data_IF_538945540067
#
_entry.id   IF_538945540067
#
_cell.length_a   1.000
_cell.length_b   1.000
_cell.length_c   1.000
_cell.angle_alpha   90.00
_cell.angle_beta   90.00
_cell.angle_gamma   90.00
#
_symmetry.space_group_name_H-M   'P 1'
#
loop_
_entity.id
_entity.type
_entity.pdbx_description
1 polymer ?
#
# COMPACT_ATOMS: atom_id res chain seq x y z
N UNK A 1 -53.53 -23.03 -11.99
CA UNK A 1 -52.92 -24.21 -11.79
C UNK A 1 -53.13 -25.31 -12.73
N UNK A 2 -52.54 -24.06 -14.47
CA UNK A 2 -52.76 -25.33 -15.25
C UNK A 2 -51.37 -25.18 -16.41
N UNK A 3 -50.04 -24.55 -15.66
CA UNK A 3 -49.00 -24.25 -16.36
C UNK A 3 -47.96 -25.87 -16.46
N UNK A 4 -48.60 -26.55 -15.43
CA UNK A 4 -47.65 -28.01 -15.53
C UNK A 4 -47.74 -28.90 -16.08
N UNK A 5 -49.26 -29.28 -16.79
CA UNK A 5 -49.62 -30.05 -18.14
C UNK A 5 -49.23 -30.00 -18.68
N UNK A 6 -49.18 -28.41 -19.43
CA UNK A 6 -48.27 -28.21 -20.40
C UNK A 6 -46.80 -27.96 -21.14
N UNK A 7 -46.50 -27.85 -19.80
CA UNK A 7 -44.69 -28.03 -19.95
C UNK A 7 -44.45 -29.42 -20.13
N UNK A 8 -45.33 -30.62 -19.18
CA UNK A 8 -44.73 -31.74 -19.27
C UNK A 8 -45.13 -32.37 -20.76
N UNK A 9 -46.59 -31.88 -21.70
CA UNK A 9 -46.57 -32.34 -22.81
C UNK A 9 -45.23 -31.67 -23.82
N UNK A 10 -45.08 -30.40 -23.46
CA UNK A 10 -43.63 -30.36 -24.70
C UNK A 10 -42.50 -30.50 -23.74
N UNK A 11 -42.05 -30.72 -22.94
CA UNK A 11 -40.52 -32.08 -22.61
C UNK A 11 -41.19 -32.64 -23.18
N UNK A 12 -42.54 -33.88 -23.44
CA UNK A 12 -42.36 -35.28 -23.89
C UNK A 12 -42.35 -35.25 -25.52
N UNK A 13 -42.65 -34.01 -26.09
CA UNK A 13 -42.78 -34.33 -27.59
C UNK A 13 -41.45 -33.54 -27.97
N UNK A 14 -40.76 -32.76 -27.31
CA UNK A 14 -39.30 -33.03 -27.54
C UNK A 14 -38.83 -34.24 -27.15
N UNK A 15 -38.56 -34.96 -26.57
CA UNK A 15 -38.01 -35.95 -25.92
C UNK A 15 -38.56 -37.40 -27.16
N UNK A 16 -39.57 -37.28 -27.79
CA UNK A 16 -39.92 -37.93 -28.63
C UNK A 16 -39.75 -37.97 -30.07
N UNK A 17 -39.59 -36.85 -30.43
CA UNK A 17 -38.94 -36.50 -31.56
C UNK A 17 -37.19 -36.75 -31.83
N UNK A 18 -36.89 -36.36 -30.64
CA UNK A 18 -35.14 -36.29 -30.17
C UNK A 18 -34.50 -37.97 -29.81
N UNK A 19 -34.55 -38.37 -31.26
CA UNK A 19 -32.91 -39.52 -31.27
C UNK A 19 -32.20 -38.86 -30.02
N UNK A 20 -31.47 -40.33 -29.42
CA UNK A 20 -30.79 -39.86 -28.78
C UNK A 20 -29.30 -39.80 -29.60
N UNK A 21 -28.98 -39.22 -30.50
CA UNK A 21 -27.82 -38.49 -31.27
C UNK A 21 -28.21 -37.03 -31.23
N UNK A 22 -29.40 -36.59 -31.00
CA UNK A 22 -29.48 -34.86 -30.78
C UNK A 22 -29.13 -35.06 -29.48
N UNK A 23 -29.73 -35.42 -28.45
CA UNK A 23 -29.30 -35.44 -26.91
C UNK A 23 -27.42 -35.23 -27.05
N UNK A 24 -26.85 -36.20 -27.37
CA UNK A 24 -25.44 -36.15 -27.71
C UNK A 24 -24.59 -35.09 -28.00
N UNK A 25 -25.00 -34.63 -29.36
CA UNK A 25 -25.06 -33.37 -29.71
C UNK A 25 -24.86 -32.05 -29.05
N UNK A 26 -26.27 -31.94 -28.49
CA UNK A 26 -26.21 -31.03 -27.46
C UNK A 26 -25.50 -30.61 -25.96
N UNK A 27 -25.35 -32.08 -25.59
CA UNK A 27 -24.58 -31.98 -24.73
C UNK A 27 -22.84 -32.01 -24.81
N UNK A 28 -22.13 -32.40 -26.08
CA UNK A 28 -21.29 -32.16 -27.08
C UNK A 28 -20.62 -30.33 -26.67
N UNK A 29 -22.02 -30.10 -27.61
CA UNK A 29 -21.56 -28.11 -27.66
C UNK A 29 -22.14 -27.78 -26.45
N UNK A 30 -22.95 -27.66 -25.16
CA UNK A 30 -22.68 -27.66 -24.34
C UNK A 30 -21.51 -27.43 -23.64
N UNK A 31 -21.10 -28.88 -23.92
CA UNK A 31 -19.22 -28.91 -23.15
C UNK A 31 -18.16 -28.03 -23.59
N UNK A 32 -18.54 -27.74 -25.30
CA UNK A 32 -17.26 -27.44 -25.39
C UNK A 32 -17.67 -25.43 -25.64
N UNK A 33 -18.95 -25.02 -25.14
CA UNK A 33 -19.14 -23.97 -24.82
C UNK A 33 -18.55 -23.64 -23.03
N UNK A 34 -19.06 -24.47 -22.60
CA UNK A 34 -18.34 -24.14 -21.36
C UNK A 34 -17.05 -24.10 -20.66
N UNK A 35 -16.17 -25.46 -21.73
CA UNK A 35 -14.77 -25.53 -21.98
C UNK A 35 -14.10 -24.07 -22.23
N UNK A 36 -14.67 -23.52 -23.24
CA UNK A 36 -14.34 -22.39 -24.06
C UNK A 36 -14.73 -21.07 -22.97
N UNK A 37 -15.41 -21.26 -22.37
CA UNK A 37 -16.02 -19.61 -21.19
C UNK A 37 -14.83 -19.75 -20.03
N UNK A 38 -14.77 -21.71 -19.50
CA UNK A 38 -12.95 -21.68 -18.63
C UNK A 38 -12.00 -21.32 -18.92
N UNK A 39 -11.78 -21.37 -20.26
CA UNK A 39 -10.25 -20.92 -21.01
C UNK A 39 -10.32 -19.92 -21.23
N UNK A 40 -11.63 -18.95 -21.38
CA UNK A 40 -11.33 -17.51 -21.36
C UNK A 40 -11.04 -17.06 -20.29
N UNK A 41 -11.48 -17.48 -18.91
CA UNK A 41 -11.63 -16.78 -17.94
C UNK A 41 -10.07 -17.06 -17.28
N UNK A 42 -9.84 -18.45 -17.32
CA UNK A 42 -8.50 -18.85 -16.97
C UNK A 42 -7.21 -17.78 -17.99
N UNK A 43 -7.71 -17.66 -19.17
CA UNK A 43 -6.75 -16.99 -20.37
C UNK A 43 -6.91 -15.22 -19.31
N UNK A 44 -7.54 -14.95 -19.57
CA UNK A 44 -8.16 -13.69 -18.64
C UNK A 44 -7.13 -13.64 -16.91
N UNK A 45 -7.27 -14.55 -16.53
CA UNK A 45 -6.74 -14.78 -15.08
C UNK A 45 -5.10 -15.06 -14.88
N UNK A 46 -4.74 -15.73 -16.14
CA UNK A 46 -3.65 -15.73 -16.44
C UNK A 46 -2.65 -14.25 -17.09
N UNK A 47 -3.34 -13.49 -17.44
CA UNK A 47 -2.54 -12.07 -17.91
C UNK A 47 -2.42 -11.31 -16.72
N UNK A 48 -2.09 -11.72 -15.55
CA UNK A 48 -1.95 -11.44 -14.11
C UNK A 48 -0.83 -11.88 -14.20
N UNK A 49 0.56 -11.28 -14.85
CA UNK A 49 1.56 -11.70 -14.86
C UNK A 49 2.19 -10.73 -13.80
N UNK A 50 2.73 -11.77 -12.62
CA UNK A 50 3.73 -11.43 -11.19
C UNK A 50 4.78 -11.04 -12.35
N UNK A 51 5.15 -9.53 -12.28
CA UNK A 51 6.40 -8.57 -12.60
C UNK A 51 6.98 -9.35 -11.49
N UNK A 52 8.06 -9.70 -11.59
CA UNK A 52 8.83 -9.84 -10.06
C UNK A 52 9.81 -8.89 -10.41
N UNK A 53 9.53 -7.41 -9.18
CA UNK A 53 10.27 -6.49 -8.98
C UNK A 53 11.65 -7.01 -7.78
N UNK A 54 12.49 -7.16 -8.08
CA UNK A 54 13.67 -6.94 -7.28
C UNK A 54 14.25 -6.06 -6.53
N UNK A 55 13.67 -5.17 -5.30
CA UNK A 55 14.06 -3.95 -4.73
C UNK A 55 15.57 -4.43 -4.10
N UNK A 56 16.47 -3.75 -3.77
CA UNK A 56 17.83 -3.81 -3.13
C UNK A 56 17.79 -2.83 -2.21
N UNK A 57 17.03 -3.29 -1.04
CA UNK A 57 17.59 -2.07 0.02
C UNK A 57 18.72 -2.69 1.12
N UNK A 58 19.47 -1.46 1.33
CA UNK A 58 20.93 -2.28 1.83
C UNK A 58 20.74 -3.11 3.25
N UNK A 59 20.12 -2.70 4.44
CA UNK A 59 19.41 -3.15 5.78
C UNK A 59 18.68 -4.09 5.50
N UNK A 60 17.80 -4.97 4.20
CA UNK A 60 17.11 -5.65 4.21
C UNK A 60 17.39 -6.83 2.73
N UNK A 61 18.10 -8.05 3.60
CA UNK A 61 18.12 -9.36 2.62
C UNK A 61 16.84 -9.26 1.73
N UNK A 62 17.75 -9.52 0.66
CA UNK A 62 16.89 -9.65 -1.24
C UNK A 62 15.59 -10.25 -0.83
N UNK A 63 14.73 -9.47 -0.60
CA UNK A 63 13.37 -10.34 -0.95
C UNK A 63 12.83 -9.59 -2.30
N UNK A 64 12.20 -10.94 -3.01
CA UNK A 64 11.57 -11.21 -4.42
C UNK A 64 9.67 -10.36 -4.17
N UNK A 65 9.73 -9.90 -4.62
CA UNK A 65 7.87 -9.61 -4.00
C UNK A 65 6.94 -10.16 -5.42
N UNK A 66 6.18 -10.79 -4.86
CA UNK A 66 4.61 -11.31 -6.11
C UNK A 66 3.90 -9.72 -5.62
N UNK A 67 4.37 -9.11 -6.52
CA UNK A 67 3.10 -7.23 -6.98
C UNK A 67 2.31 -7.77 -8.03
N UNK A 68 0.88 -8.43 -7.33
CA UNK A 68 -0.17 -7.95 -8.11
C UNK A 68 -0.74 -6.87 -8.11
N UNK A 69 -1.69 -6.57 -8.86
CA UNK A 69 -1.99 -4.99 -9.32
C UNK A 69 -2.74 -3.98 -7.94
N UNK A 70 -3.38 -5.46 -6.98
CA UNK A 70 -3.88 -4.70 -5.75
C UNK A 70 -2.50 -4.03 -4.93
N UNK A 71 -1.28 -4.78 -5.12
CA UNK A 71 -0.28 -4.61 -4.13
C UNK A 71 0.40 -3.20 -4.58
N UNK A 72 0.03 -2.78 -5.89
CA UNK A 72 1.01 -1.96 -6.91
C UNK A 72 0.36 -0.53 -5.97
N UNK A 73 -1.37 -1.23 -6.29
CA UNK A 73 -2.02 0.27 -5.86
C UNK A 73 -2.24 0.67 -4.21
N UNK A 74 -2.26 -0.89 -3.27
CA UNK A 74 -1.89 -0.32 -2.18
C UNK A 74 -0.63 0.76 -1.43
N UNK A 75 0.98 0.26 -2.53
CA UNK A 75 1.82 0.78 -2.46
C UNK A 75 2.08 2.06 -2.61
N UNK A 76 0.87 2.49 -4.03
CA UNK A 76 0.78 4.02 -4.26
C UNK A 76 -0.04 4.44 -3.19
N UNK A 77 -0.84 4.12 -2.49
CA UNK A 77 -1.60 5.04 -1.56
C UNK A 77 -0.73 5.34 -0.45
N UNK A 78 0.14 4.08 0.05
CA UNK A 78 1.59 4.37 1.13
C UNK A 78 2.30 5.27 0.83
N UNK A 79 2.93 5.45 -0.63
CA UNK A 79 3.66 6.55 -0.87
C UNK A 79 3.28 7.90 -1.23
N UNK A 80 2.32 7.89 -1.47
CA UNK A 80 1.50 9.74 -1.86
C UNK A 80 1.31 9.93 0.00
N UNK A 81 0.59 8.78 0.81
CA UNK A 81 0.32 9.75 2.27
C UNK A 81 1.90 9.69 2.86
N UNK A 82 3.07 8.38 2.58
CA UNK A 82 4.07 8.78 3.03
C UNK A 82 4.61 10.32 2.75
N UNK A 83 4.77 10.57 1.41
CA UNK A 83 5.45 11.57 0.38
C UNK A 83 5.12 13.09 1.04
N UNK A 84 3.83 12.88 1.09
CA UNK A 84 2.88 13.77 1.15
C UNK A 84 2.99 15.01 2.57
N UNK A 85 3.42 13.89 3.50
CA UNK A 85 3.34 14.63 5.29
C UNK A 85 4.23 15.21 5.50
N UNK A 86 3.40 16.66 6.53
CA UNK A 86 4.55 17.27 6.84
C UNK A 86 5.65 16.88 7.54
N UNK A 87 5.61 15.50 8.36
CA UNK A 87 6.67 14.74 8.77
C UNK A 87 7.75 14.18 8.14
N UNK A 88 7.34 14.49 6.56
CA UNK A 88 8.60 14.28 5.68
C UNK A 88 9.65 15.22 5.50
N UNK A 89 8.82 16.29 5.26
CA UNK A 89 9.60 17.70 5.31
C UNK A 89 10.89 17.82 5.80
N UNK A 90 11.96 18.51 6.15
CA UNK A 90 12.80 19.08 6.66
C UNK A 90 12.03 20.08 7.68
N UNK A 91 11.71 20.38 8.88
CA UNK A 91 10.90 21.42 9.70
C UNK A 91 12.62 22.36 9.73
N UNK A 92 12.70 23.43 9.61
CA UNK A 92 14.06 24.19 9.95
C UNK A 92 14.16 23.99 11.84
N UNK A 93 15.24 24.29 11.92
CA UNK A 93 15.65 24.32 13.39
C UNK A 93 14.26 25.57 14.21
N UNK A 94 13.87 26.64 13.70
CA UNK A 94 13.22 27.88 14.24
C UNK A 94 11.49 27.31 13.90
N UNK A 95 11.56 26.83 12.54
CA UNK A 95 10.06 26.52 12.25
C UNK A 95 9.18 25.41 12.24
N UNK A 96 8.09 24.98 12.65
CA UNK A 96 7.20 24.10 12.73
C UNK A 96 7.00 23.70 13.79
N UNK A 97 5.76 23.53 14.35
CA UNK A 97 5.15 22.64 15.96
C UNK A 97 5.34 21.35 15.59
N UNK A 98 6.19 20.80 16.69
CA UNK A 98 6.20 19.56 17.42
C UNK A 98 4.62 18.97 17.64
N UNK A 99 3.81 19.89 18.36
CA UNK A 99 2.30 18.90 17.97
C UNK A 99 1.97 18.98 16.80
N UNK A 100 2.02 19.36 15.74
CA UNK A 100 1.76 18.83 14.38
C UNK A 100 2.36 18.12 13.65
N UNK A 101 3.78 17.86 14.30
CA UNK A 101 4.02 16.81 13.38
C UNK A 101 3.83 15.64 13.96
N UNK A 102 3.85 15.30 15.34
CA UNK A 102 3.10 14.22 15.92
C UNK A 102 1.85 13.75 15.75
N UNK A 103 0.84 15.06 15.89
CA UNK A 103 -0.36 14.76 15.19
C UNK A 103 -0.66 14.12 14.13
N UNK A 104 0.32 14.67 12.85
CA UNK A 104 0.87 14.03 11.51
C UNK A 104 1.22 12.76 11.31
N UNK A 105 1.95 12.40 12.21
CA UNK A 105 2.78 10.68 12.44
C UNK A 105 1.83 10.39 12.89
N UNK A 106 1.00 10.31 14.12
CA UNK A 106 0.09 9.31 14.68
C UNK A 106 -1.24 9.36 13.94
N UNK A 107 -1.39 10.35 13.01
CA UNK A 107 -2.34 10.21 11.78
C UNK A 107 -2.05 9.27 10.36
N UNK A 108 -1.03 9.40 10.20
CA UNK A 108 -0.24 8.64 9.36
C UNK A 108 -0.49 7.06 9.86
N UNK A 109 -0.54 6.82 10.90
CA UNK A 109 -0.52 5.51 11.82
C UNK A 109 -1.71 5.04 11.58
N UNK A 110 -2.91 5.45 11.49
CA UNK A 110 -4.33 5.48 11.28
C UNK A 110 -4.33 5.11 10.04
N UNK A 111 -4.02 6.02 8.93
CA UNK A 111 -4.29 5.88 7.47
C UNK A 111 -3.90 4.69 6.66
N UNK A 112 -2.32 4.17 7.22
CA UNK A 112 -1.78 3.26 6.75
C UNK A 112 -2.40 2.01 7.72
N UNK A 113 -2.55 1.73 8.73
CA UNK A 113 -3.43 0.66 8.64
C UNK A 113 -4.98 0.43 8.25
N UNK A 114 -5.43 1.47 8.40
CA UNK A 114 -7.19 1.75 7.41
C UNK A 114 -6.52 1.57 5.63
N UNK A 115 -5.82 1.84 5.24
CA UNK A 115 -5.25 1.33 4.03
C UNK A 115 -5.26 -0.52 3.80
N UNK A 116 -4.09 -0.94 4.54
CA UNK A 116 -3.94 -2.44 4.75
C UNK A 116 -4.95 -3.36 5.01
N UNK A 117 -6.12 -2.64 5.65
CA UNK A 117 -7.31 -3.61 5.34
C UNK A 117 -7.94 -3.48 4.48
N UNK A 118 -7.85 -2.62 3.28
CA UNK A 118 -8.73 -2.61 1.86
C UNK A 118 -8.14 -4.14 0.99
N UNK A 119 -6.60 -4.29 1.52
CA UNK A 119 -6.08 -5.73 0.46
C UNK A 119 -6.39 -7.00 1.35
N UNK A 120 -6.54 -7.71 0.38
CA UNK A 120 -6.60 -9.11 0.76
C UNK A 120 -5.64 -9.33 1.49
N UNK A 121 -5.04 -10.43 2.51
CA UNK A 121 -3.19 -10.89 2.94
C UNK A 121 -2.41 -11.50 1.60
N UNK A 122 -1.41 -11.02 1.69
CA UNK A 122 -0.32 -11.95 0.75
C UNK A 122 -0.58 -13.66 0.76
N UNK A 123 -0.43 -13.89 0.05
CA UNK A 123 -0.10 -15.74 -0.07
C UNK A 123 1.41 -15.93 0.67
N UNK A 124 1.25 -16.39 1.46
CA UNK A 124 2.21 -16.78 2.59
C UNK A 124 3.24 -17.23 2.30
N UNK A 125 4.96 -16.74 1.35
CA UNK A 125 5.67 -17.18 0.85
C UNK A 125 7.36 -16.59 1.38
N UNK A 126 8.07 -16.90 1.45
CA UNK A 126 9.37 -16.26 1.68
C UNK A 126 9.53 -14.76 1.15
N UNK A 127 8.55 -13.86 0.46
CA UNK A 127 8.91 -13.05 -0.06
C UNK A 127 8.16 -11.99 0.43
N UNK A 128 8.85 -10.74 0.36
CA UNK A 128 8.25 -9.32 1.21
C UNK A 128 7.25 -8.79 0.33
N UNK A 129 6.14 -8.73 0.79
CA UNK A 129 4.99 -7.65 0.85
C UNK A 129 4.94 -6.10 1.17
N UNK A 130 3.96 -5.82 0.80
CA UNK A 130 3.86 -3.85 0.96
C UNK A 130 3.02 -4.21 2.69
N UNK A 131 2.21 -4.93 3.06
CA UNK A 131 1.73 -4.77 4.64
C UNK A 131 2.83 -5.16 5.13
N UNK A 132 4.02 -6.43 5.13
CA UNK A 132 4.80 -6.52 6.09
C UNK A 132 5.47 -5.45 6.14
N UNK A 133 6.54 -4.71 4.76
CA UNK A 133 7.10 -3.37 4.89
C UNK A 133 6.09 -2.41 5.92
N UNK A 134 4.86 -1.76 5.23
CA UNK A 134 4.25 -0.97 6.00
C UNK A 134 4.37 -1.62 7.88
N UNK A 135 4.15 -2.56 8.22
CA UNK A 135 3.93 -3.36 9.45
C UNK A 135 5.30 -2.86 10.29
N UNK A 136 6.61 -2.88 8.92
CA UNK A 136 7.81 -2.84 9.52
C UNK A 136 7.79 -1.25 9.81
N UNK A 137 7.69 0.14 8.91
CA UNK A 137 7.37 1.33 9.59
C UNK A 137 6.86 1.87 10.41
N UNK A 138 5.07 1.28 10.86
CA UNK A 138 4.61 1.62 11.56
C UNK A 138 5.12 1.02 13.14
N UNK A 139 5.78 0.15 13.37
CA UNK A 139 6.46 -1.03 14.52
C UNK A 139 7.65 -0.80 14.82
N UNK A 140 8.94 -0.39 13.81
CA UNK A 140 9.91 -0.05 14.00
C UNK A 140 10.41 1.45 14.01
N UNK A 141 9.60 2.09 13.17
CA UNK A 141 9.65 3.72 13.28
C UNK A 141 8.77 4.69 14.18
N UNK A 142 7.36 4.57 13.49
CA UNK A 142 6.63 5.15 14.38
C UNK A 142 6.61 5.12 15.98
N UNK A 143 5.76 4.11 15.83
CA UNK A 143 5.13 3.36 17.00
C UNK A 143 6.65 3.69 18.93
N UNK A 144 7.80 3.85 18.58
CA UNK A 144 8.96 3.55 19.44
C UNK A 144 8.67 4.78 19.77
N UNK A 145 8.52 6.04 18.36
CA UNK A 145 8.93 7.40 18.62
C UNK A 145 7.62 8.13 18.99
N UNK A 146 6.57 8.04 18.76
CA UNK A 146 5.17 8.47 19.01
C UNK A 146 4.86 7.93 20.59
N UNK A 147 5.54 6.56 21.04
CA UNK A 147 5.20 5.90 22.61
C UNK A 147 5.95 6.99 23.95
N UNK A 148 6.98 7.23 23.25
CA UNK A 148 7.89 8.77 23.55
C UNK A 148 7.89 9.64 23.71
N UNK A 149 7.13 10.37 22.70
CA UNK A 149 7.36 11.68 22.66
C UNK A 149 5.55 12.25 23.05
N UNK A 150 4.47 11.47 23.11
CA UNK A 150 3.17 11.48 22.72
C UNK A 150 3.21 12.21 24.36
N UNK A 151 3.15 11.09 25.27
CA UNK A 151 2.98 11.34 26.96
C UNK A 151 3.76 12.43 27.24
N UNK A 152 4.84 12.47 26.70
CA UNK A 152 5.89 14.07 27.55
C UNK A 152 5.52 15.17 27.28
N UNK A 153 4.97 15.45 25.49
CA UNK A 153 4.22 16.53 24.92
C UNK A 153 2.53 16.44 25.79
N UNK A 154 2.08 15.99 25.79
CA UNK A 154 0.64 15.97 26.75
C UNK A 154 1.14 16.48 28.31
N UNK A 155 2.21 15.97 29.33
CA UNK A 155 2.43 16.29 30.60
C UNK A 155 2.64 18.16 30.41
N UNK A 156 3.59 18.37 29.63
CA UNK A 156 4.16 19.40 29.35
C UNK A 156 2.67 20.49 28.93
N UNK A 157 2.18 20.13 27.98
CA UNK A 157 0.98 20.92 27.64
C UNK A 157 0.19 21.11 29.10
N UNK A 158 -0.03 20.27 29.76
CA UNK A 158 -0.86 20.19 30.96
C UNK A 158 -0.25 20.96 32.09
N UNK A 159 0.80 21.17 31.97
CA UNK A 159 1.48 22.34 32.72
C UNK A 159 1.10 23.43 32.89
N UNK A 160 0.56 24.05 31.80
CA UNK A 160 0.41 25.62 31.72
C UNK A 160 0.92 26.25 30.43
N UNK A 161 2.11 25.45 30.04
CA UNK A 161 3.30 26.08 29.12
C UNK A 161 2.07 26.06 27.79
N UNK A 162 2.01 27.53 27.25
CA UNK A 162 1.52 27.30 26.15
C UNK A 162 2.48 27.31 24.42
N UNK A 163 3.69 28.00 25.50
CA UNK A 163 4.40 28.14 24.10
C UNK A 163 5.90 26.96 24.22
N UNK A 164 5.51 26.00 22.96
CA UNK A 164 7.04 25.04 22.89
C UNK A 164 8.21 25.16 23.22
N UNK A 165 8.70 26.86 22.69
CA UNK A 165 9.84 27.41 22.89
C UNK A 165 10.65 27.15 24.35
N UNK A 166 9.50 26.60 25.21
CA UNK A 166 9.55 26.71 26.78
C UNK A 166 9.77 24.95 26.53
N UNK A 167 10.02 24.52 26.44
CA UNK A 167 9.68 22.75 26.51
C UNK A 167 11.24 22.51 26.32
N UNK A 168 12.06 21.83 27.83
CA UNK A 168 13.21 21.53 27.83
C UNK A 168 13.38 20.50 27.19
N UNK A 169 12.73 19.67 26.57
CA UNK A 169 12.92 18.55 25.74
C UNK A 169 12.59 18.47 24.13
N UNK A 170 12.15 20.26 23.92
CA UNK A 170 11.98 20.07 22.53
C UNK A 170 13.18 20.40 21.20
N UNK A 171 14.59 20.43 21.98
CA UNK A 171 15.97 20.01 20.87
C UNK A 171 16.02 18.35 20.86
N UNK A 172 15.63 17.57 22.09
CA UNK A 172 15.88 16.30 21.86
C UNK A 172 14.92 15.71 20.88
N UNK A 173 13.60 16.16 21.58
CA UNK A 173 12.44 15.53 20.17
C UNK A 173 12.57 15.66 18.79
N UNK A 174 13.28 17.19 18.62
CA UNK A 174 13.58 17.46 17.07
C UNK A 174 14.32 16.68 16.32
N UNK A 175 15.19 16.53 17.29
CA UNK A 175 16.58 15.42 16.65
C UNK A 175 16.19 14.17 16.54
N UNK A 176 15.15 13.52 17.51
CA UNK A 176 14.69 12.25 17.02
C UNK A 176 14.12 12.18 16.13
N UNK A 177 13.19 13.57 16.07
CA UNK A 177 12.50 13.40 14.48
C UNK A 177 13.12 13.49 12.92
N UNK A 178 13.86 14.39 13.34
CA UNK A 178 14.53 14.05 11.98
C UNK A 178 15.47 12.15 11.66
N UNK A 179 15.99 12.04 12.52
CA UNK A 179 16.53 10.25 13.01
C UNK A 179 15.14 9.53 12.21
N UNK A 180 14.56 9.66 12.66
CA UNK A 180 13.61 8.74 12.21
C UNK A 180 12.76 9.47 10.77
N UNK A 181 12.34 10.58 10.52
CA UNK A 181 12.46 11.30 9.16
C UNK A 181 13.47 10.62 8.12
N UNK A 182 14.42 10.33 7.86
CA UNK A 182 15.39 9.52 7.39
C UNK A 182 15.30 8.33 7.30
N UNK A 183 14.72 7.46 7.98
CA UNK A 183 14.49 6.20 8.35
C UNK A 183 12.83 6.00 7.18
N UNK A 184 11.76 6.89 8.02
CA UNK A 184 10.82 7.19 7.20
C UNK A 184 10.67 7.06 5.92
N UNK A 185 11.79 7.64 5.05
CA UNK A 185 11.78 8.16 3.85
C UNK A 185 12.53 6.77 2.74
N UNK A 186 12.98 6.28 3.79
CA UNK A 186 13.43 4.40 3.06
C UNK A 186 12.48 3.15 2.62
N UNK A 187 11.08 4.17 3.87
CA UNK A 187 10.32 3.17 3.55
C UNK A 187 9.40 3.67 2.47
N UNK A 188 9.09 4.96 2.05
CA UNK A 188 8.76 5.79 1.50
C UNK A 188 9.10 5.51 0.28
N UNK A 189 10.77 5.77 -0.40
CA UNK A 189 10.84 4.99 -1.60
C UNK A 189 10.73 3.66 -2.30
N UNK A 190 10.92 2.66 -1.01
CA UNK A 190 10.10 1.26 -1.91
C UNK A 190 9.14 0.94 -1.68
N UNK A 191 7.78 2.14 -1.01
CA UNK A 191 6.71 2.17 -1.51
C UNK A 191 6.29 2.66 -3.03
N UNK A 192 7.25 3.63 -3.41
CA UNK A 192 7.02 3.97 -4.89
C UNK A 192 7.25 2.92 -5.65
N UNK A 193 8.98 2.17 -5.69
CA UNK A 193 9.49 1.32 -6.10
C UNK A 193 8.03 0.17 -6.20
N UNK A 194 7.42 -0.33 -5.24
CA UNK A 194 6.39 -1.40 -5.12
C UNK A 194 5.32 -0.82 -6.08
N UNK A 195 4.97 0.71 -6.07
CA UNK A 195 3.84 0.94 -6.81
C UNK A 195 4.30 1.13 -8.49
N UNK A 196 5.56 0.86 -8.22
CA UNK A 196 5.69 1.01 -9.95
C UNK A 196 6.22 2.43 -10.58
N UNK A 197 6.59 3.12 -9.56
CA UNK A 197 6.91 4.92 -9.84
C UNK A 197 8.03 4.48 -10.68
N UNK A 198 8.43 5.35 -11.78
CA UNK A 198 9.66 5.31 -12.15
C UNK A 198 10.24 6.64 -11.40
N UNK A 199 11.99 6.17 -11.04
CA UNK A 199 12.90 7.44 -10.84
C UNK A 199 12.17 7.85 -9.26
N UNK A 200 12.05 6.94 -8.76
CA UNK A 200 11.23 7.49 -7.23
C UNK A 200 12.06 9.00 -6.48
N UNK A 201 13.30 8.85 -6.73
CA UNK A 201 14.69 9.71 -6.63
C UNK A 201 14.33 10.79 -6.41
N UNK A 202 13.54 11.71 -8.13
CA UNK A 202 13.08 12.68 -8.29
C UNK A 202 12.09 12.80 -7.30
N UNK A 203 11.08 12.33 -6.75
CA UNK A 203 10.55 12.80 -5.18
C UNK A 203 11.06 13.53 -4.11
N UNK A 204 12.48 13.08 -3.90
CA UNK A 204 13.14 13.39 -2.99
C UNK A 204 14.67 13.94 -3.13
N UNK A 205 14.65 13.96 -4.44
CA UNK A 205 15.80 15.31 -4.92
C UNK A 205 15.49 16.79 -4.04
N UNK A 206 16.68 16.83 -3.07
CA UNK A 206 16.09 18.28 -2.34
C UNK A 206 17.02 19.18 -3.61
N UNK A 207 16.37 20.54 -3.90
CA UNK A 207 17.13 21.30 -4.78
C UNK A 207 18.83 21.42 -4.61
N UNK A 208 19.42 20.47 -4.64
CA UNK A 208 20.98 21.01 -4.39
C UNK A 208 21.48 21.96 -5.62
N UNK A 209 20.84 23.28 -5.90
CA UNK A 209 22.20 23.92 -6.75
C UNK A 209 21.44 25.41 -6.45
N UNK A 210 21.99 26.22 -6.11
CA UNK A 210 21.75 27.59 -5.66
C UNK A 210 22.84 28.35 -5.29
N UNK A 211 23.62 27.77 -4.08
CA UNK A 211 24.68 28.78 -3.69
C UNK A 211 26.09 28.10 -3.56
N UNK A 212 26.73 27.70 -5.02
CA UNK A 212 28.48 27.94 -5.23
C UNK A 212 28.70 28.37 -6.35
N UNK A 213 28.45 30.05 -6.74
CA UNK A 213 29.01 30.41 -7.74
C UNK A 213 28.58 31.77 -7.15
N UNK A 214 29.38 33.20 -6.49
CA UNK A 214 30.45 33.61 -7.20
C UNK A 214 31.19 34.19 -6.17
N UNK A 215 32.92 33.55 -5.88
CA UNK A 215 34.02 33.97 -4.82
C UNK A 215 34.96 33.86 -5.64
N UNK A 216 35.25 34.64 -6.42
CA UNK A 216 36.19 34.78 -7.38
C UNK A 216 37.04 35.63 -8.41
N UNK A 217 36.51 37.50 -7.89
CA UNK A 217 37.78 37.69 -8.24
C UNK A 217 37.45 39.56 -7.94
#
# INVERSE_FOLDING_TARGET
MVMGPAVGLLAYEVTRQAGAVQFVIVFTAASVLLGLIVSVLQRRSAGLVLRDVTISIPEFSRFTFVVNDEHKRVAWILFIETASRVSTQPLSSEQGFIREALTSLHSLFGTVRDTLKTMDPSRAGRRASVEIFALGMLNAELRPFLSKWHPLLAEFEQSGAVNESEWDRRAECRKDLEFMRQRIMAYCRAFGELAGVEDVDEFFEEAVDGDEVDGAD
#
